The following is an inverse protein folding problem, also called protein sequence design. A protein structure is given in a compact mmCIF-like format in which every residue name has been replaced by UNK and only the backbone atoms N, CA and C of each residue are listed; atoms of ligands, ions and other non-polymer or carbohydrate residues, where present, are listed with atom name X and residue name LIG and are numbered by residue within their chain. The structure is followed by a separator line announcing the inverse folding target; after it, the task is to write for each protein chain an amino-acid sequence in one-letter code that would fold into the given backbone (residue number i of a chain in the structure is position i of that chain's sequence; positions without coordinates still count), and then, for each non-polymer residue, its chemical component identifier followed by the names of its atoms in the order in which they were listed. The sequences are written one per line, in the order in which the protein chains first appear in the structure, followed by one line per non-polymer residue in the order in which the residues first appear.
data_IF_421064341464
#
_entry.id   IF_421064341464
#
_cell.length_a   1.000
_cell.length_b   1.000
_cell.length_c   1.000
_cell.angle_alpha   90.00
_cell.angle_beta   90.00
_cell.angle_gamma   90.00
#
_symmetry.space_group_name_H-M   'P 1'
#
loop_
_entity.id
_entity.type
_entity.pdbx_description
1 polymer ?
#
# COMPACT_ATOMS: atom_id res chain seq x y z
N UNK A 1 -6.89 -30.33 12.53
CA UNK A 1 -7.49 -28.87 12.64
C UNK A 1 -8.90 -28.68 12.40
N UNK A 2 -9.74 -28.48 13.00
CA UNK A 2 -11.08 -28.09 12.38
C UNK A 2 -10.90 -26.36 11.60
N UNK A 3 -11.41 -26.15 10.53
CA UNK A 3 -11.24 -25.63 9.76
C UNK A 3 -11.91 -24.17 10.28
N UNK A 4 -13.59 -24.21 10.90
CA UNK A 4 -13.67 -23.11 11.83
C UNK A 4 -13.02 -22.61 12.79
N UNK A 5 -11.75 -23.58 13.82
CA UNK A 5 -11.13 -23.06 14.63
C UNK A 5 -9.63 -22.02 13.88
N UNK A 6 -9.31 -22.22 12.91
CA UNK A 6 -8.67 -21.69 11.96
C UNK A 6 -8.70 -20.08 11.81
N UNK A 7 -10.23 -20.31 11.22
CA UNK A 7 -10.86 -19.07 10.62
C UNK A 7 -11.34 -18.26 11.73
N UNK A 8 -11.52 -18.67 13.04
CA UNK A 8 -11.74 -17.88 14.15
C UNK A 8 -10.55 -17.46 14.92
N UNK A 9 -9.15 -18.06 14.69
CA UNK A 9 -8.18 -17.86 15.48
C UNK A 9 -7.50 -16.58 14.30
N UNK A 10 -7.82 -16.59 12.82
CA UNK A 10 -7.15 -15.69 12.15
C UNK A 10 -7.80 -14.22 12.25
N UNK A 11 -9.19 -14.29 12.36
CA UNK A 11 -9.99 -13.28 12.37
C UNK A 11 -10.21 -12.43 13.79
N UNK A 12 -9.83 -13.11 15.16
CA UNK A 12 -8.94 -12.59 16.16
C UNK A 12 -8.41 -11.71 16.09
N UNK A 13 -6.94 -12.59 15.45
CA UNK A 13 -5.86 -11.78 15.48
C UNK A 13 -5.88 -10.52 14.65
N UNK A 14 -6.52 -11.23 13.80
CA UNK A 14 -6.60 -9.43 12.40
C UNK A 14 -7.41 -8.28 13.16
N UNK A 15 -8.69 -8.76 13.70
CA UNK A 15 -9.07 -7.65 14.72
C UNK A 15 -8.49 -7.09 15.60
N UNK A 16 -7.79 -7.96 16.43
CA UNK A 16 -6.66 -7.10 17.76
C UNK A 16 -5.62 -6.39 16.85
N UNK A 17 -4.74 -6.47 16.01
CA UNK A 17 -3.51 -6.35 15.40
C UNK A 17 -4.55 -4.95 14.19
N UNK A 18 -5.18 -4.47 13.89
CA UNK A 18 -6.09 -3.78 13.13
C UNK A 18 -6.04 -2.88 13.68
N UNK A 19 -6.65 -3.10 15.50
CA UNK A 19 -7.22 -1.55 16.55
C UNK A 19 -5.60 -1.30 17.10
N UNK A 20 -4.88 -2.17 16.96
CA UNK A 20 -3.45 -2.11 17.76
C UNK A 20 -2.81 -0.99 16.88
N UNK A 21 -3.11 -1.21 15.38
CA UNK A 21 -2.50 -0.34 14.23
C UNK A 21 -2.86 0.99 14.33
N UNK A 22 -4.38 1.03 13.99
CA UNK A 22 -5.15 1.96 14.12
C UNK A 22 -5.02 3.40 15.01
N UNK A 23 -5.15 2.67 16.40
CA UNK A 23 -5.14 3.45 17.47
C UNK A 23 -3.58 3.25 18.24
N UNK A 24 -2.57 2.53 17.80
CA UNK A 24 -1.50 2.64 17.80
C UNK A 24 -0.74 4.31 17.96
N UNK A 25 0.44 4.46 18.12
CA UNK A 25 1.12 5.83 18.10
C UNK A 25 1.52 6.21 16.34
N UNK A 26 1.28 4.84 15.70
CA UNK A 26 1.53 4.70 14.07
C UNK A 26 0.46 5.47 13.60
N UNK A 27 -0.81 5.83 14.36
CA UNK A 27 -2.09 6.80 13.79
C UNK A 27 -1.56 8.00 13.12
N UNK A 28 -1.06 8.95 13.82
CA UNK A 28 -0.24 10.28 14.50
C UNK A 28 0.55 10.38 12.92
N UNK A 29 1.30 9.13 12.91
CA UNK A 29 1.69 8.99 10.93
C UNK A 29 0.90 9.59 9.71
N UNK A 30 -0.38 8.65 9.92
CA UNK A 30 -1.29 8.80 9.54
C UNK A 30 -1.92 10.08 8.92
N UNK A 31 -2.36 10.76 10.29
CA UNK A 31 -2.82 12.16 10.52
C UNK A 31 -1.91 12.93 10.16
N UNK A 32 -0.43 12.86 10.42
CA UNK A 32 0.70 13.86 9.88
C UNK A 32 0.31 14.06 8.65
N UNK A 33 0.69 12.63 7.70
CA UNK A 33 0.83 12.80 6.58
C UNK A 33 -0.37 13.57 5.83
N UNK A 34 -1.67 13.05 5.95
CA UNK A 34 -2.72 13.39 5.35
C UNK A 34 -3.03 15.24 5.38
N UNK A 35 -2.42 15.86 6.81
CA UNK A 35 -2.40 17.38 6.78
C UNK A 35 -0.95 17.78 6.02
N UNK A 36 -0.22 16.92 5.97
CA UNK A 36 0.95 17.49 4.60
C UNK A 36 0.30 17.45 3.08
N UNK A 37 -0.16 16.46 3.30
CA UNK A 37 -0.68 16.32 1.57
C UNK A 37 -1.69 17.06 1.65
N UNK A 38 -2.76 17.56 2.63
CA UNK A 38 -3.72 18.33 2.08
C UNK A 38 -2.93 19.88 1.95
N UNK A 39 -2.32 20.55 2.83
CA UNK A 39 -1.54 21.59 2.92
C UNK A 39 -0.79 21.69 1.11
N UNK A 40 0.09 20.39 0.57
CA UNK A 40 0.97 20.76 -0.74
C UNK A 40 -0.82 20.64 -1.64
N UNK A 41 -1.49 19.70 -1.50
CA UNK A 41 -2.57 19.76 -2.40
C UNK A 41 -3.24 20.92 -2.22
N UNK A 42 -3.33 21.20 -1.12
CA UNK A 42 -4.26 22.77 -1.09
C UNK A 42 -3.72 23.64 -1.50
N UNK A 43 -2.50 24.22 -1.68
CA UNK A 43 -2.05 25.19 -2.13
C UNK A 43 -1.22 25.16 -3.89
N UNK A 44 -1.25 23.73 -3.84
CA UNK A 44 -1.33 23.67 -5.31
C UNK A 44 -2.62 23.37 -6.00
N UNK A 45 -3.44 23.38 -5.88
CA UNK A 45 -4.79 23.92 -5.72
C UNK A 45 -5.02 25.40 -6.30
N UNK A 46 -4.41 26.41 -5.70
CA UNK A 46 -4.97 27.10 -5.69
C UNK A 46 -3.88 28.08 -6.83
N UNK A 47 -3.12 27.54 -6.84
CA UNK A 47 -2.11 27.99 -8.01
C UNK A 47 -2.37 27.27 -9.62
N UNK A 48 -3.67 26.12 -9.99
CA UNK A 48 -3.53 25.54 -10.87
C UNK A 48 -4.59 26.47 -11.42
N UNK A 49 -4.17 26.00 -12.77
CA UNK A 49 -4.77 26.52 -13.73
C UNK A 49 -5.23 25.84 -15.21
N UNK A 50 -4.65 24.26 -14.54
CA UNK A 50 -5.88 23.45 -15.26
C UNK A 50 -5.89 22.12 -14.11
N UNK A 51 -7.08 22.35 -13.31
CA UNK A 51 -7.28 21.37 -11.92
C UNK A 51 -7.39 19.92 -12.71
N UNK A 52 -7.73 19.81 -13.68
CA UNK A 52 -8.02 17.91 -13.71
C UNK A 52 -6.87 17.67 -13.82
N UNK A 53 -5.61 18.36 -15.14
CA UNK A 53 -4.26 17.45 -15.33
C UNK A 53 -3.91 17.81 -14.28
N UNK A 54 -3.31 18.82 -13.70
CA UNK A 54 -2.87 19.24 -12.06
C UNK A 54 -3.08 17.97 -11.06
N UNK A 55 -4.38 18.08 -10.98
CA UNK A 55 -4.73 16.78 -9.50
C UNK A 55 -4.04 15.99 -9.79
N UNK A 56 -4.46 15.58 -10.93
CA UNK A 56 -4.19 13.82 -11.38
C UNK A 56 -2.21 13.81 -11.48
N UNK A 57 -1.64 14.32 -12.22
CA UNK A 57 -0.15 14.89 -11.61
C UNK A 57 0.01 14.70 -10.18
N UNK A 58 -0.42 15.17 -9.38
CA UNK A 58 -0.25 15.12 -7.99
C UNK A 58 -0.76 14.05 -6.94
N UNK A 59 -1.94 13.42 -7.53
CA UNK A 59 -2.17 12.77 -6.99
C UNK A 59 -1.25 11.36 -6.99
N UNK A 60 -1.24 11.35 -8.72
CA UNK A 60 0.09 9.74 -9.28
C UNK A 60 1.11 9.97 -8.10
N UNK A 61 1.70 11.53 -8.40
CA UNK A 61 3.28 11.67 -7.97
C UNK A 61 3.15 11.60 -6.26
N UNK A 62 2.50 12.26 -5.49
CA UNK A 62 2.09 12.28 -4.60
C UNK A 62 1.37 10.71 -3.61
N UNK A 63 0.46 10.75 -3.86
CA UNK A 63 -0.07 9.36 -3.46
C UNK A 63 0.37 7.80 -3.53
N UNK A 64 0.40 7.87 -5.05
CA UNK A 64 0.58 6.40 -5.48
C UNK A 64 2.11 5.85 -5.66
N UNK A 65 2.50 7.44 -5.67
CA UNK A 65 4.04 6.90 -6.24
C UNK A 65 4.93 7.27 -4.62
N UNK A 66 4.66 8.22 -3.68
CA UNK A 66 5.44 8.43 -2.34
C UNK A 66 4.99 7.71 -1.42
N UNK A 67 3.62 8.16 -1.24
CA UNK A 67 3.61 7.72 0.32
C UNK A 67 2.82 6.35 0.40
N UNK A 68 2.25 5.66 -1.00
CA UNK A 68 2.13 4.02 -0.77
C UNK A 68 2.87 3.33 -0.40
N UNK A 69 3.76 3.56 -1.37
CA UNK A 69 4.95 2.63 -0.56
C UNK A 69 5.66 3.05 0.46
N UNK A 70 5.60 4.29 1.45
CA UNK A 70 6.58 4.39 2.35
C UNK A 70 5.39 4.59 3.36
N UNK A 71 4.01 4.47 3.06
CA UNK A 71 2.91 4.18 4.50
C UNK A 71 2.88 2.65 4.70
N UNK A 72 2.66 1.71 3.61
CA UNK A 72 3.31 0.21 3.85
C UNK A 72 4.66 -0.16 4.16
N UNK A 73 5.28 0.46 3.94
CA UNK A 73 6.78 -0.19 4.43
C UNK A 73 6.61 0.44 6.24
N UNK A 74 6.25 1.79 6.80
CA UNK A 74 6.09 2.06 7.95
C UNK A 74 4.87 0.78 8.75
N UNK A 75 4.24 0.76 8.62
CA UNK A 75 3.49 -0.18 8.89
C UNK A 75 3.65 -1.79 8.80
N UNK A 76 4.48 -2.10 7.72
CA UNK A 76 4.64 -3.49 7.17
C UNK A 76 5.98 -4.20 7.97
N UNK A 77 7.00 -2.67 7.97
CA UNK A 77 8.38 -3.11 8.66
C UNK A 77 8.42 -3.45 9.91
N UNK A 78 7.54 -2.53 10.18
CA UNK A 78 7.27 -2.40 11.79
C UNK A 78 6.44 -3.85 12.96
N UNK A 79 5.57 -4.32 12.24
CA UNK A 79 4.60 -5.25 12.72
C UNK A 79 5.02 -6.57 13.07
N UNK A 80 6.24 -7.21 12.26
CA UNK A 80 6.20 -8.42 12.84
C UNK A 80 7.47 -8.07 13.66
N UNK A 81 8.34 -6.93 13.50
CA UNK A 81 9.35 -6.88 14.37
C UNK A 81 9.00 -5.86 15.66
N UNK A 82 8.13 -5.81 15.94
CA UNK A 82 7.28 -4.86 17.36
C UNK A 82 7.58 -6.42 18.17
N UNK A 83 6.82 -7.27 17.53
CA UNK A 83 5.90 -8.20 18.26
C UNK A 83 7.25 -9.32 18.51
N UNK A 84 8.03 -9.12 17.79
CA UNK A 84 9.38 -10.12 18.06
C UNK A 84 9.92 -9.10 19.32
N UNK A 85 10.70 -7.86 19.19
CA UNK A 85 11.15 -7.13 20.04
C UNK A 85 10.16 -7.06 21.70
N UNK A 86 9.11 -7.14 21.52
CA UNK A 86 7.85 -7.12 22.97
C UNK A 86 7.90 -8.69 23.07
N UNK A 87 8.41 -9.78 22.34
CA UNK A 87 8.13 -11.19 23.01
C UNK A 87 7.20 -11.81 23.10
N UNK A 88 6.13 -10.72 22.46
CA UNK A 88 4.63 -11.67 22.56
C UNK A 88 4.51 -12.44 21.22
N UNK A 89 5.17 -12.42 20.41
CA UNK A 89 5.43 -13.56 19.15
C UNK A 89 5.37 -14.94 20.21
N UNK A 90 5.85 -15.02 21.62
CA UNK A 90 5.76 -16.58 21.99
C UNK A 90 4.27 -17.20 22.28
N UNK A 91 3.71 -15.82 22.62
CA UNK A 91 2.11 -16.67 22.42
C UNK A 91 1.08 -16.97 21.62
N UNK A 92 1.82 -16.27 20.37
CA UNK A 92 1.34 -16.36 18.59
C UNK A 92 1.88 -17.94 18.21
N UNK A 93 3.33 -18.49 19.11
CA UNK A 93 4.13 -19.23 18.83
C UNK A 93 3.11 -20.56 19.96
N UNK A 94 2.82 -20.39 20.63
CA UNK A 94 1.85 -21.43 21.84
C UNK A 94 0.31 -21.37 21.16
N UNK A 95 -0.19 -20.76 20.79
CA UNK A 95 -1.48 -20.71 19.93
C UNK A 95 -1.45 -22.10 18.94
N UNK A 96 -2.53 -22.53 18.94
CA UNK A 96 -2.91 -24.14 18.13
C UNK A 96 -3.09 -23.65 17.01
N UNK A 97 -2.27 -22.44 16.13
CA UNK A 97 -2.38 -22.21 14.91
C UNK A 97 -0.93 -22.38 13.89
N UNK A 98 -0.98 -23.16 13.14
CA UNK A 98 0.22 -23.12 12.44
C UNK A 98 0.31 -21.77 11.87
N UNK A 99 2.22 -21.95 11.75
CA UNK A 99 2.72 -20.34 11.62
C UNK A 99 2.56 -19.72 10.61
N UNK A 100 1.96 -20.37 9.04
CA UNK A 100 1.56 -20.40 8.35
C UNK A 100 0.50 -19.73 7.86
N UNK A 101 -0.19 -19.92 9.00
CA UNK A 101 -1.81 -19.52 8.84
C UNK A 101 -1.34 -18.06 9.89
N UNK A 102 -0.64 -17.77 10.86
CA UNK A 102 -0.33 -16.86 11.46
C UNK A 102 0.28 -15.81 10.87
N UNK A 103 1.27 -15.92 9.42
CA UNK A 103 1.46 -14.99 8.93
C UNK A 103 0.38 -14.51 8.04
N UNK A 104 -0.22 -14.88 7.86
CA UNK A 104 -1.95 -14.05 6.95
C UNK A 104 -2.15 -13.54 8.14
N UNK A 105 -2.71 -13.83 9.09
CA UNK A 105 -3.25 -13.30 10.45
C UNK A 105 -2.78 -11.87 10.28
N UNK A 106 -1.44 -11.42 9.93
CA UNK A 106 -0.86 -10.80 10.46
C UNK A 106 -0.73 -9.69 8.78
N UNK A 107 -0.65 -10.29 7.48
CA UNK A 107 -1.17 -9.51 6.68
C UNK A 107 -2.71 -9.20 6.34
N UNK A 108 -3.05 -9.56 6.41
CA UNK A 108 -4.89 -8.99 6.81
C UNK A 108 -5.34 -7.64 6.91
N UNK A 109 -4.73 -7.61 8.64
CA UNK A 109 -4.88 -6.21 9.51
C UNK A 109 -3.79 -5.06 8.80
N UNK A 110 -2.38 -5.99 8.54
CA UNK A 110 -1.83 -4.49 7.68
C UNK A 110 -2.16 -4.24 6.42
N UNK A 111 -2.90 -5.17 5.23
CA UNK A 111 -3.42 -4.36 4.17
C UNK A 111 -4.47 -3.20 4.47
N UNK A 112 -5.47 -4.06 5.16
CA UNK A 112 -6.56 -2.85 5.77
C UNK A 112 -6.41 -1.96 6.19
N UNK A 113 -5.46 -1.91 7.10
CA UNK A 113 -4.81 -0.52 7.84
C UNK A 113 -4.14 0.68 6.93
N UNK A 114 -3.41 -0.20 5.64
CA UNK A 114 -2.46 0.48 4.93
C UNK A 114 -4.00 1.05 4.25
N UNK A 115 -4.56 0.27 3.45
CA UNK A 115 -5.68 0.69 2.67
C UNK A 115 -6.84 1.75 3.12
N UNK A 116 -7.04 1.69 4.43
CA UNK A 116 -7.75 3.16 5.19
C UNK A 116 -6.86 3.87 5.09
N UNK A 117 -5.65 3.78 5.45
CA UNK A 117 -5.06 5.66 5.95
C UNK A 117 -4.78 6.23 4.32
N UNK A 118 -4.07 5.02 3.32
CA UNK A 118 -4.25 5.93 2.16
C UNK A 118 -5.33 6.14 1.67
N UNK A 119 -6.77 5.36 1.74
CA UNK A 119 -7.80 5.99 1.42
C UNK A 119 -8.24 7.48 1.96
N UNK A 120 -7.95 7.63 3.44
CA UNK A 120 -8.32 8.82 3.81
C UNK A 120 -7.00 10.13 3.41
N UNK A 121 -6.04 9.47 3.68
CA UNK A 121 -5.08 10.37 3.03
C UNK A 121 -5.31 11.48 1.62
N UNK A 122 -6.00 10.43 0.87
CA UNK A 122 -6.42 10.36 -1.06
C UNK A 122 -7.55 11.25 -0.67
N UNK A 123 -8.70 10.68 0.28
CA UNK A 123 -10.21 11.58 0.22
C UNK A 123 -9.22 12.85 0.58
N UNK A 124 -8.63 13.51 1.62
CA UNK A 124 -8.30 14.22 2.33
C UNK A 124 -7.33 15.51 1.14
N UNK A 125 -6.21 15.04 0.86
CA UNK A 125 -5.75 15.81 -0.77
C UNK A 125 -6.43 15.95 -1.48
N UNK A 126 -7.62 15.08 -1.90
CA UNK A 126 -9.12 15.57 -2.98
C UNK A 126 -9.65 16.71 -2.67
N UNK A 127 -10.18 16.59 -1.58
CA UNK A 127 -11.41 17.64 -0.73
C UNK A 127 -10.15 18.91 -1.14
N UNK A 128 -9.12 18.85 -0.71
CA UNK A 128 -8.18 20.08 -0.42
C UNK A 128 -7.64 20.71 -1.77
N UNK A 129 -7.52 20.03 -3.20
CA UNK A 129 -7.18 20.52 -4.14
C UNK A 129 -8.64 20.99 -5.36
N UNK A 130 -9.59 20.14 -5.13
CA UNK A 130 -10.86 20.22 -6.13
C UNK A 130 -11.99 20.96 -5.29
N UNK A 131 -11.92 21.26 -3.99
CA UNK A 131 -12.64 22.03 -2.69
C UNK A 131 -12.47 23.55 -3.30
N UNK A 132 -11.39 23.59 -4.22
CA UNK A 132 -11.21 25.40 -4.89
C UNK A 132 -11.82 25.33 -5.80
N UNK A 133 -11.97 24.45 -6.65
CA UNK A 133 -12.21 24.55 -8.03
C UNK A 133 -13.92 24.11 -8.27
N UNK A 134 -14.21 22.92 -7.25
CA UNK A 134 -16.00 22.77 -7.56
C UNK A 134 -15.53 21.18 -7.71
N UNK A 135 -16.45 20.22 -7.96
CA UNK A 135 -16.49 18.92 -7.70
C UNK A 135 -17.27 18.68 -8.99
N UNK A 136 -16.58 18.36 -10.31
CA UNK A 136 -17.00 18.08 -11.51
C UNK A 136 -17.22 16.20 -11.88
N UNK A 137 -18.31 16.16 -12.32
CA UNK A 137 -18.13 14.08 -12.82
C UNK A 137 -17.04 13.94 -13.04
N UNK A 138 -16.13 14.82 -13.81
CA UNK A 138 -14.96 13.96 -14.52
C UNK A 138 -14.14 13.81 -13.05
N UNK A 139 -13.56 14.90 -12.07
CA UNK A 139 -12.96 15.03 -11.26
C UNK A 139 -13.34 13.83 -10.16
N UNK A 140 -14.48 13.35 -9.94
CA UNK A 140 -14.84 12.43 -9.41
C UNK A 140 -14.95 11.09 -9.66
N UNK A 141 -14.94 10.74 -11.16
CA UNK A 141 -14.44 9.29 -11.74
C UNK A 141 -12.99 9.31 -11.59
N UNK A 142 -12.18 9.92 -12.15
CA UNK A 142 -10.71 10.30 -11.38
C UNK A 142 -10.52 9.47 -9.71
N UNK A 143 -10.96 10.60 -8.95
CA UNK A 143 -11.33 10.01 -7.79
C UNK A 143 -11.35 8.90 -7.38
N UNK A 144 -12.69 8.35 -7.81
CA UNK A 144 -12.77 6.85 -7.72
C UNK A 144 -11.92 5.90 -8.66
N UNK A 145 -11.16 6.28 -9.24
CA UNK A 145 -10.03 5.33 -10.00
C UNK A 145 -8.95 5.24 -8.91
N UNK A 146 -8.77 6.29 -8.52
CA UNK A 146 -7.51 6.88 -7.79
C UNK A 146 -7.66 5.72 -6.06
N UNK A 147 -8.77 5.85 -5.79
CA UNK A 147 -9.24 5.09 -4.35
C UNK A 147 -9.31 3.63 -4.62
N UNK A 148 -9.62 2.96 -6.10
CA UNK A 148 -9.60 1.47 -6.10
C UNK A 148 -8.06 1.27 -6.72
N UNK A 149 -7.32 2.15 -6.94
CA UNK A 149 -5.70 1.87 -7.38
C UNK A 149 -5.29 1.84 -6.21
N UNK A 150 -5.51 2.70 -4.96
CA UNK A 150 -4.57 2.92 -3.65
C UNK A 150 -5.16 1.44 -2.96
N UNK A 151 -6.61 1.38 -2.64
CA UNK A 151 -6.48 -0.06 -2.00
C UNK A 151 -5.79 -1.02 -2.93
N UNK A 152 -5.74 -1.38 -4.44
CA UNK A 152 -5.34 -2.73 -5.02
C UNK A 152 -3.82 -2.64 -4.56
N UNK A 153 -3.12 -1.72 -4.44
CA UNK A 153 -1.85 -1.08 -4.07
C UNK A 153 -1.26 -1.13 -2.76
N UNK A 154 -2.30 -0.94 -1.66
CA UNK A 154 -2.66 -1.13 -0.24
C UNK A 154 -1.67 -2.59 0.05
N UNK A 155 -3.04 -3.48 -0.72
CA UNK A 155 -2.95 -5.22 -0.58
C UNK A 155 -1.55 -5.68 -1.21
N UNK A 156 -0.73 -5.19 -2.57
CA UNK A 156 0.44 -5.27 -2.93
C UNK A 156 1.51 -5.00 -2.34
N UNK A 157 1.75 -3.46 -2.24
CA UNK A 157 2.61 -3.53 -0.94
C UNK A 157 2.71 -3.87 0.16
N UNK A 158 1.15 -4.05 1.04
CA UNK A 158 1.71 -4.76 2.07
C UNK A 158 2.15 -5.98 2.11
N UNK A 159 2.12 -6.94 0.87
CA UNK A 159 2.44 -8.30 0.95
C UNK A 159 4.07 -8.21 0.62
N UNK A 160 4.79 -7.10 0.17
CA UNK A 160 6.21 -7.15 -0.23
C UNK A 160 6.54 -6.21 1.18
N UNK A 161 6.38 -5.81 1.60
CA UNK A 161 7.02 -5.09 3.06
C UNK A 161 6.79 -6.10 4.18
N UNK A 162 5.59 -6.96 4.36
CA UNK A 162 5.60 -7.91 5.20
C UNK A 162 6.79 -9.14 4.83
N UNK A 163 6.77 -9.41 3.57
CA UNK A 163 7.68 -10.60 3.08
C UNK A 163 9.10 -9.69 3.30
N UNK A 164 9.50 -8.44 3.17
CA UNK A 164 10.77 -8.12 3.07
C UNK A 164 10.89 -8.16 4.87
N UNK A 165 10.07 -7.57 5.71
CA UNK A 165 10.05 -7.85 7.39
C UNK A 165 10.53 -9.03 7.86
N UNK A 166 10.20 -10.44 7.15
CA UNK A 166 10.77 -11.44 7.18
C UNK A 166 11.87 -12.02 6.81
N UNK A 167 12.08 -11.16 5.80
CA UNK A 167 13.88 -11.89 5.30
C UNK A 167 14.90 -11.08 5.91
N UNK A 168 14.51 -9.38 5.79
CA UNK A 168 15.75 -8.71 6.07
C UNK A 168 15.73 -8.36 7.95
N UNK A 169 16.83 -8.29 8.95
CA UNK A 169 16.99 -8.01 10.08
C UNK A 169 16.65 -6.29 10.21
N UNK A 170 16.89 -5.36 9.24
CA UNK A 170 17.09 -4.33 8.73
C UNK A 170 15.58 -3.64 7.94
N UNK A 171 14.68 -4.23 7.80
CA UNK A 171 13.50 -4.08 7.26
C UNK A 171 13.05 -2.90 6.57
N UNK A 172 13.15 -1.78 7.51
CA UNK A 172 13.15 -0.20 6.92
C UNK A 172 14.32 0.16 5.78
N UNK A 173 15.56 0.55 6.35
CA UNK A 173 16.79 0.33 5.73
C UNK A 173 16.64 -0.22 4.10
N UNK A 174 16.07 -1.60 4.04
CA UNK A 174 15.86 -2.33 2.39
C UNK A 174 14.47 -2.24 2.06
N UNK A 175 13.07 -1.22 3.02
CA UNK A 175 12.54 -0.90 2.15
C UNK A 175 12.60 0.68 1.77
N UNK A 176 12.99 1.43 2.67
CA UNK A 176 13.82 2.29 1.83
C UNK A 176 14.11 2.87 0.67
N UNK A 177 15.49 1.70 0.78
CA UNK A 177 15.61 1.24 -0.94
C UNK A 177 14.96 0.96 -1.60
N UNK A 178 13.62 0.05 -1.55
CA UNK A 178 13.30 0.09 -2.29
C UNK A 178 12.21 0.82 -2.94
N UNK A 179 11.15 1.57 -2.18
CA UNK A 179 10.78 2.46 -1.83
C UNK A 179 11.31 3.55 -2.93
N UNK A 180 12.52 4.74 -2.73
CA UNK A 180 12.96 5.38 -3.65
C UNK A 180 13.96 5.07 -4.86
N UNK A 181 14.37 4.12 -4.56
CA UNK A 181 15.16 3.83 -5.79
C UNK A 181 14.66 2.85 -6.86
N UNK A 182 14.19 1.67 -6.45
CA UNK A 182 13.75 0.66 -7.19
C UNK A 182 12.10 1.52 -7.93
N UNK A 183 10.73 1.29 -6.87
CA UNK A 183 9.83 2.57 -7.32
C UNK A 183 9.96 3.92 -7.80
N UNK A 184 11.02 4.60 -6.96
CA UNK A 184 11.76 5.74 -7.58
C UNK A 184 11.90 6.34 -8.95
N UNK A 185 12.70 5.58 -9.00
CA UNK A 185 13.90 5.89 -9.84
C UNK A 185 13.91 4.70 -11.13
N UNK A 186 13.67 3.69 -10.80
CA UNK A 186 13.61 2.44 -12.01
C UNK A 186 12.41 2.64 -12.21
N UNK A 187 11.27 3.07 -11.55
CA UNK A 187 9.94 3.20 -11.69
C UNK A 187 9.48 4.30 -12.93
N UNK A 188 10.42 4.80 -12.91
CA UNK A 188 10.48 5.94 -13.55
C UNK A 188 10.97 6.57 -14.96
N UNK A 189 12.32 5.45 -15.27
CA UNK A 189 12.78 4.84 -16.38
C UNK A 189 11.83 4.54 -17.29
N UNK A 190 11.98 4.46 -18.52
CA UNK A 190 10.85 4.51 -19.37
C UNK A 190 11.14 3.00 -20.12
N UNK A 191 10.61 2.46 -20.85
CA UNK A 191 10.68 1.50 -21.21
C UNK A 191 10.89 0.21 -20.61
N UNK A 192 11.62 -0.99 -21.29
CA UNK A 192 11.13 -2.32 -20.37
C UNK A 192 11.41 -2.38 -19.50
N UNK A 193 12.02 -1.24 -18.65
CA UNK A 193 12.59 -1.29 -17.55
C UNK A 193 11.62 -1.23 -16.28
N UNK A 194 10.81 -0.21 -16.68
CA UNK A 194 9.41 0.61 -15.76
C UNK A 194 8.36 -0.81 -15.73
N UNK A 195 8.39 -1.72 -16.71
CA UNK A 195 7.69 -2.60 -16.09
C UNK A 195 8.18 -3.80 -15.02
N UNK A 196 9.42 -3.48 -14.36
CA UNK A 196 9.77 -4.37 -13.28
C UNK A 196 9.07 -3.51 -11.74
N UNK A 197 8.02 -2.21 -11.57
CA UNK A 197 7.40 -1.56 -10.91
C UNK A 197 5.96 -1.73 -10.54
N UNK A 198 5.58 -1.80 -9.62
CA UNK A 198 4.63 -2.16 -9.08
C UNK A 198 3.72 -0.66 -9.68
N UNK A 199 3.86 0.44 -9.23
CA UNK A 199 3.35 1.33 -10.04
C UNK A 199 2.66 1.74 -11.41
N UNK A 200 3.97 0.83 -12.46
CA UNK A 200 3.27 0.70 -13.65
C UNK A 200 2.52 0.09 -14.19
N UNK A 201 2.27 -1.34 -13.15
CA UNK A 201 1.12 -2.00 -13.28
C UNK A 201 -0.15 -0.83 -12.40
N UNK A 202 -0.30 -0.24 -11.69
CA UNK A 202 -0.71 0.56 -11.31
C UNK A 202 -1.84 0.66 -12.13
N UNK A 203 -0.26 1.89 -13.01
CA UNK A 203 -0.76 2.92 -13.91
C UNK A 203 -1.37 2.40 -14.75
N UNK A 204 -1.58 1.03 -15.22
CA UNK A 204 -2.03 0.19 -16.33
C UNK A 204 -3.60 -0.36 -16.20
N UNK A 205 -3.87 -0.28 -14.82
CA UNK A 205 -5.06 -0.60 -14.18
C UNK A 205 -5.93 0.80 -14.62
N UNK A 206 -5.45 1.96 -13.92
CA UNK A 206 -6.15 3.27 -13.79
C UNK A 206 -6.58 3.48 -15.31
N UNK A 207 -5.67 3.22 -16.50
CA UNK A 207 -5.54 3.87 -17.71
C UNK A 207 -6.87 3.08 -18.54
N UNK A 208 -6.85 2.09 -18.03
CA UNK A 208 -8.40 1.21 -18.27
C UNK A 208 -9.70 1.69 -17.85
N UNK A 209 -9.66 2.47 -16.99
CA UNK A 209 -10.49 2.73 -16.03
C UNK A 209 -11.20 3.80 -16.82
N UNK A 210 -10.57 4.94 -16.45
CA UNK A 210 -11.01 6.57 -16.88
C UNK A 210 -9.73 6.94 -17.89
N UNK A 211 -9.88 7.89 -19.02
CA UNK A 211 -9.39 8.76 -19.67
C UNK A 211 -8.57 9.52 -18.92
N UNK A 212 -7.35 10.06 -18.10
CA UNK A 212 -6.64 10.43 -17.64
C UNK A 212 -6.31 11.31 -18.44
N UNK A 213 -6.82 11.79 -19.72
CA UNK A 213 -5.85 13.02 -20.70
C UNK A 213 -4.59 12.85 -21.06
N UNK A 214 -4.04 13.96 -21.65
CA UNK A 214 -2.32 13.92 -22.52
C UNK A 214 -1.58 13.25 -21.08
N UNK A 215 -2.16 13.08 -20.12
CA UNK A 215 -0.77 12.24 -19.20
C UNK A 215 0.32 11.42 -19.74
N UNK A 216 1.20 12.09 -20.14
CA UNK A 216 2.22 10.98 -20.93
C UNK A 216 3.07 10.23 -19.84
N UNK A 217 2.66 9.91 -18.97
CA UNK A 217 2.99 8.63 -18.29
C UNK A 217 2.01 7.65 -18.38
N UNK A 218 0.83 7.70 -18.21
CA UNK A 218 -0.27 6.49 -18.39
C UNK A 218 -0.46 6.16 -19.72
N UNK A 219 0.66 6.84 -20.79
CA UNK A 219 0.56 6.27 -22.35
C UNK A 219 0.96 4.88 -22.93
N UNK A 220 1.71 4.28 -21.94
CA UNK A 220 2.54 2.62 -21.76
C UNK A 220 2.12 1.93 -21.46
N UNK A 221 0.29 1.64 -20.89
CA UNK A 221 -0.39 1.04 -20.17
C UNK A 221 -0.27 -0.42 -20.77
N UNK A 222 0.32 -1.69 -19.67
CA UNK A 222 0.27 -2.85 -20.40
C UNK A 222 -1.25 -3.28 -20.47
N UNK A 223 -1.89 -4.38 -20.76
CA UNK A 223 -3.27 -4.60 -20.52
C UNK A 223 -3.56 -4.82 -19.38
N UNK A 224 -4.68 -4.22 -19.20
CA UNK A 224 -5.41 -4.21 -18.21
C UNK A 224 -5.56 -5.45 -17.15
N UNK A 225 -5.96 -6.73 -18.06
CA UNK A 225 -6.09 -7.87 -17.68
C UNK A 225 -4.80 -8.89 -16.83
N UNK A 226 -3.59 -8.46 -17.92
CA UNK A 226 -2.63 -8.61 -17.96
C UNK A 226 -1.48 -7.90 -16.67
N UNK A 227 -1.95 -6.39 -16.41
CA UNK A 227 -1.57 -5.91 -14.84
C UNK A 227 -2.49 -6.35 -13.86
N UNK A 228 -3.65 -7.13 -13.70
CA UNK A 228 -4.41 -7.27 -12.70
C UNK A 228 -4.09 -8.49 -12.35
N UNK A 229 -3.16 -9.99 -13.28
CA UNK A 229 -2.92 -11.12 -13.33
C UNK A 229 -1.71 -11.00 -12.31
N UNK A 230 -0.52 -10.47 -13.01
CA UNK A 230 0.69 -10.07 -12.53
C UNK A 230 0.97 -9.35 -10.81
N UNK A 231 0.09 -8.13 -10.67
CA UNK A 231 -0.30 -7.94 -9.18
C UNK A 231 -0.77 -8.69 -8.65
N UNK A 232 -2.04 -9.32 -8.86
CA UNK A 232 -2.69 -10.75 -7.88
C UNK A 232 -1.17 -11.74 -8.09
N UNK A 233 -0.69 -12.41 -8.88
CA UNK A 233 0.34 -13.50 -8.98
C UNK A 233 1.55 -12.50 -8.19
N UNK A 234 2.13 -11.86 -8.52
CA UNK A 234 3.21 -11.24 -7.20
C UNK A 234 2.56 -11.02 -5.84
N UNK A 235 1.67 -10.66 -5.77
CA UNK A 235 1.09 -10.84 -4.17
C UNK A 235 1.01 -11.98 -3.86
N UNK A 236 -0.03 -12.79 -4.48
CA UNK A 236 -0.07 -14.38 -4.31
C UNK A 236 1.64 -14.88 -3.91
N UNK A 237 2.76 -14.82 -4.92
CA UNK A 237 3.93 -15.53 -4.43
C UNK A 237 4.76 -14.60 -3.91
N UNK A 238 4.34 -13.37 -2.63
CA UNK A 238 4.87 -12.67 -1.98
C UNK A 238 4.37 -13.25 -0.62
N UNK A 239 3.23 -13.58 -0.57
CA UNK A 239 2.10 -14.87 0.21
C UNK A 239 3.03 -15.91 0.79
N UNK A 240 2.99 -16.48 -0.22
CA UNK A 240 3.21 -17.85 -0.28
C UNK A 240 5.05 -17.97 0.73
N UNK A 241 5.64 -17.33 -0.02
CA UNK A 241 6.91 -16.90 0.51
C UNK A 241 7.27 -16.44 1.52
N UNK A 242 6.57 -15.50 1.93
CA UNK A 242 6.35 -14.85 3.54
C UNK A 242 6.22 -15.99 4.50
N UNK A 243 4.98 -16.50 4.05
CA UNK A 243 4.63 -17.55 5.00
C UNK A 243 5.72 -19.14 4.61
N UNK A 244 6.24 -19.25 3.88
CA UNK A 244 7.33 -20.15 3.81
C UNK A 244 8.66 -19.74 4.59
N UNK A 245 8.90 -18.46 4.92
CA UNK A 245 10.07 -18.68 5.63
C UNK A 245 10.03 -17.68 6.99
N UNK A 246 8.63 -17.28 7.46
CA UNK A 246 8.18 -17.42 8.65
C UNK A 246 7.48 -18.53 8.92
N UNK A 247 7.99 -19.45 8.33
CA UNK A 247 7.77 -21.05 9.39
C UNK A 247 9.26 -21.35 9.24
N UNK A 248 9.98 -21.13 8.59
CA UNK A 248 11.95 -21.53 8.81
C UNK A 248 12.36 -21.05 9.65
N UNK A 249 12.08 -19.54 9.62
CA UNK A 249 13.08 -19.02 10.72
C UNK A 249 12.69 -18.73 12.17
N UNK A 250 13.48 -19.92 12.65
CA UNK A 250 13.32 -20.54 14.27
C UNK A 250 13.47 -18.87 14.96
N UNK A 251 12.45 -18.89 15.99
CA UNK A 251 12.32 -17.49 17.24
C UNK A 251 13.47 -17.84 17.45
N UNK A 252 14.91 -17.51 17.45
CA UNK A 252 15.65 -17.41 18.49
C UNK A 252 15.56 -16.04 19.84
#
# INVERSE_FOLDING_TARGET
MDLKSVLVGIFALTFHSTKKLLFGKKAIITILVALFVAAVMGYAGSQSHDPLDDGTNLMDTLILFFFMPVMAMIFGSSLIRDEIDDKSITHVATAPLDRAFSYLGYYLPLAIVVALSMVAISSVGMLAFFGQHGFGSESLEIYLAFIALVVIGSFVYSSLFLAISVLFNKPVIVGLFYAFIWEGYIGSLSGAIQKASVKHYLRSLGSGWVDFGDISRWDQASSVWGSAALLLGLTVFLLVLGAYLFREKELA
#
